data_IF_807778268497
#
_entry.id   IF_807778268497
#
_cell.length_a   1.000
_cell.length_b   1.000
_cell.length_c   1.000
_cell.angle_alpha   90.00
_cell.angle_beta   90.00
_cell.angle_gamma   90.00
#
_symmetry.space_group_name_H-M   'P 1'
#
loop_
_entity.id
_entity.type
_entity.pdbx_description
1 polymer ?
#
# COMPACT_ATOMS: atom_id res chain seq x y z
N UNK A 1 3.74 -1.14 -11.19
CA UNK A 1 3.25 -1.64 -10.62
C UNK A 1 2.28 -2.91 -11.05
N UNK A 2 2.36 -4.30 -10.05
CA UNK A 2 1.36 -5.28 -10.46
C UNK A 2 1.85 -6.96 -10.96
N UNK A 3 3.23 -6.78 -11.24
CA UNK A 3 3.41 -7.90 -11.57
C UNK A 3 3.06 -9.00 -10.83
N UNK A 4 2.69 -10.76 -11.89
CA UNK A 4 1.88 -11.74 -10.97
C UNK A 4 2.72 -12.64 -9.80
N UNK A 5 3.49 -11.53 -9.09
CA UNK A 5 4.23 -12.40 -7.96
C UNK A 5 3.89 -11.39 -6.43
N UNK A 6 3.52 -10.18 -6.61
CA UNK A 6 3.04 -9.82 -5.76
C UNK A 6 2.15 -8.06 -5.76
N UNK A 7 0.94 -8.76 -4.72
CA UNK A 7 0.13 -7.19 -5.06
C UNK A 7 -0.26 -6.18 -4.34
N UNK A 8 0.62 -6.27 -3.04
CA UNK A 8 0.45 -5.03 -2.37
C UNK A 8 2.05 -4.74 -1.42
N UNK A 9 2.04 -3.28 -0.93
CA UNK A 9 3.34 -2.90 -0.90
C UNK A 9 3.62 -2.36 0.38
N UNK A 10 5.03 -2.95 0.78
CA UNK A 10 5.27 -1.90 1.81
C UNK A 10 6.28 -1.01 1.92
N UNK A 11 5.91 -0.31 2.18
CA UNK A 11 6.95 1.18 2.02
C UNK A 11 7.90 1.34 3.40
N UNK A 12 9.25 1.32 3.59
CA UNK A 12 9.66 1.14 4.99
C UNK A 12 11.01 2.64 4.63
N UNK A 13 11.36 3.10 5.95
CA UNK A 13 12.43 3.71 5.94
C UNK A 13 12.61 4.73 7.11
N UNK A 14 13.19 5.14 7.66
CA UNK A 14 13.33 5.76 8.66
C UNK A 14 13.19 7.50 8.55
N UNK A 15 12.92 8.74 9.42
CA UNK A 15 13.21 10.19 9.07
C UNK A 15 14.11 10.22 8.10
N UNK A 16 14.08 11.10 7.30
CA UNK A 16 14.56 11.66 6.28
C UNK A 16 15.48 10.69 5.17
N UNK A 17 14.68 9.50 4.87
CA UNK A 17 15.35 9.04 4.62
C UNK A 17 14.36 9.09 2.69
N UNK A 18 13.51 9.99 2.87
CA UNK A 18 12.71 9.64 1.26
C UNK A 18 11.43 9.13 1.12
N UNK A 19 10.98 8.64 2.36
CA UNK A 19 10.27 7.76 2.56
C UNK A 19 8.72 8.86 1.65
N UNK A 20 8.24 10.26 2.78
CA UNK A 20 7.27 11.17 1.87
C UNK A 20 7.62 11.44 1.04
N UNK A 21 8.88 11.91 0.10
CA UNK A 21 8.96 11.76 -1.07
C UNK A 21 8.38 11.11 -1.92
N UNK A 22 8.76 9.94 -1.73
CA UNK A 22 8.21 8.43 -2.76
C UNK A 22 6.51 8.51 -2.26
N UNK A 23 5.82 8.29 -1.34
CA UNK A 23 4.72 7.93 -1.34
C UNK A 23 3.90 9.21 -2.09
N UNK A 24 4.37 10.98 -1.77
CA UNK A 24 3.60 12.11 -2.78
C UNK A 24 4.06 11.65 -4.04
N UNK A 25 5.23 11.09 -4.77
CA UNK A 25 5.31 10.98 -6.49
C UNK A 25 4.60 9.72 -6.63
N UNK A 26 3.94 8.78 -5.59
CA UNK A 26 3.45 7.85 -6.07
C UNK A 26 1.69 8.20 -6.05
N UNK A 27 1.65 9.21 -5.10
CA UNK A 27 0.06 9.49 -5.49
C UNK A 27 -0.19 10.59 -6.28
N UNK A 28 0.61 11.20 -6.59
CA UNK A 28 1.33 12.25 -8.00
C UNK A 28 0.79 11.58 -9.68
N UNK A 29 1.19 10.15 -9.31
CA UNK A 29 1.39 9.72 -10.64
C UNK A 29 0.31 9.17 -10.83
N UNK A 30 -0.74 8.78 -9.38
CA UNK A 30 -2.18 7.93 -9.36
C UNK A 30 -2.69 9.63 -9.94
N UNK A 31 -2.63 10.70 -9.45
CA UNK A 31 -3.61 11.82 -10.09
C UNK A 31 -3.42 11.93 -11.46
N UNK A 32 -1.98 12.32 -11.77
CA UNK A 32 -2.05 12.66 -13.37
C UNK A 32 -2.33 11.87 -14.06
N UNK A 33 -2.74 10.40 -14.08
CA UNK A 33 -3.31 9.46 -14.51
C UNK A 33 -4.42 9.11 -14.45
N UNK A 34 -5.26 10.07 -13.28
CA UNK A 34 -6.89 9.97 -13.16
C UNK A 34 -7.38 10.18 -14.15
N UNK A 35 -7.76 9.20 -15.20
CA UNK A 35 -9.39 9.51 -16.13
C UNK A 35 -10.36 9.18 -15.07
N UNK A 36 -11.29 10.34 -15.28
CA UNK A 36 -12.51 10.47 -14.29
C UNK A 36 -13.05 8.85 -14.35
N UNK A 37 -13.18 8.45 -12.49
CA UNK A 37 -13.48 6.96 -12.23
C UNK A 37 -12.69 5.70 -12.94
N UNK A 38 -11.70 5.90 -13.34
CA UNK A 38 -10.53 4.72 -13.51
C UNK A 38 -9.74 4.44 -12.24
N UNK A 39 -9.44 5.22 -11.27
CA UNK A 39 -8.61 5.16 -9.98
C UNK A 39 -9.98 5.82 -8.74
N UNK A 40 -9.32 5.04 -7.78
CA UNK A 40 -9.80 5.83 -6.34
C UNK A 40 -8.86 5.20 -5.38
N UNK A 41 -8.35 6.30 -4.58
CA UNK A 41 -7.52 6.38 -3.89
C UNK A 41 -8.06 7.46 -2.29
N UNK A 42 -7.75 6.16 -1.26
CA UNK A 42 -7.98 6.20 0.19
C UNK A 42 -6.72 6.27 0.51
N UNK A 43 -6.39 7.25 1.51
CA UNK A 43 -4.52 7.64 2.33
C UNK A 43 -5.44 8.00 3.87
N UNK A 44 -4.48 6.87 4.62
CA UNK A 44 -5.09 7.17 5.93
C UNK A 44 -3.78 7.68 6.46
N UNK A 45 -3.72 9.14 7.00
CA UNK A 45 -2.92 9.88 7.61
C UNK A 45 -2.65 9.78 8.81
N UNK A 46 -2.24 9.07 9.95
CA UNK A 46 -2.27 9.53 11.20
C UNK A 46 -1.62 10.78 12.03
N UNK A 47 -0.86 11.25 10.96
CA UNK A 47 -0.02 12.54 11.58
C UNK A 47 -0.92 13.51 11.53
N UNK A 48 -1.65 13.54 10.19
CA UNK A 48 -2.91 14.80 9.56
C UNK A 48 -2.14 15.67 9.03
N UNK A 49 -0.84 15.61 8.90
CA UNK A 49 -0.43 16.61 8.11
C UNK A 49 0.55 16.33 6.41
N UNK A 50 1.06 15.45 6.02
CA UNK A 50 1.39 14.88 4.97
C UNK A 50 0.69 14.83 3.79
N UNK A 51 -0.57 14.46 3.90
CA UNK A 51 -1.20 14.12 2.86
C UNK A 51 -2.65 15.34 2.54
N UNK A 52 -2.78 16.23 3.34
CA UNK A 52 -3.89 17.16 2.81
C UNK A 52 -4.03 17.84 1.87
N UNK A 53 -2.91 17.78 0.72
CA UNK A 53 -2.89 18.46 -0.46
C UNK A 53 -3.56 17.52 -1.36
N UNK A 54 -3.86 16.39 -1.16
CA UNK A 54 -5.05 15.22 -1.85
C UNK A 54 -6.20 15.31 -1.00
N UNK A 55 -6.69 16.14 -0.04
CA UNK A 55 -7.94 15.76 0.05
C UNK A 55 -9.00 16.96 -0.40
N UNK A 56 -9.11 17.41 -2.10
CA UNK A 56 -9.41 17.70 -2.23
C UNK A 56 -9.45 17.76 -4.39
N UNK A 57 -8.82 16.30 -4.31
CA UNK A 57 -8.48 16.15 -5.68
C UNK A 57 -9.45 15.04 -5.50
N UNK A 58 -10.34 14.88 -6.93
CA UNK A 58 -11.43 14.38 -6.83
C UNK A 58 -11.03 12.57 -7.15
N UNK A 59 -11.57 11.79 -6.69
CA UNK A 59 -11.37 10.31 -6.34
C UNK A 59 -10.22 10.29 -5.54
N UNK A 60 -9.88 10.62 -4.68
CA UNK A 60 -9.10 10.62 -3.10
C UNK A 60 -9.75 11.00 -1.94
N UNK A 61 -9.53 10.04 -0.82
CA UNK A 61 -10.35 10.68 0.36
C UNK A 61 -8.77 10.62 1.08
N UNK A 62 -9.25 11.18 2.02
CA UNK A 62 -8.21 11.09 3.13
C UNK A 62 -8.65 11.23 4.61
N UNK A 63 -8.41 10.61 5.18
CA UNK A 63 -8.80 10.19 6.21
C UNK A 63 -8.05 10.25 7.77
N UNK A 64 -8.06 10.76 8.49
CA UNK A 64 -7.36 10.97 9.75
C UNK A 64 -7.55 11.03 11.50
N UNK A 65 -8.41 10.08 11.24
CA UNK A 65 -9.18 9.34 12.66
C UNK A 65 -9.42 7.84 12.16
N UNK A 66 -9.17 7.05 13.30
CA UNK A 66 -9.24 5.96 13.44
C UNK A 66 -10.48 5.24 13.37
N UNK A 67 -11.35 5.68 13.61
CA UNK A 67 -12.81 5.11 13.73
C UNK A 67 -13.20 5.16 12.43
N UNK A 68 -13.30 6.28 11.42
CA UNK A 68 -13.23 6.32 10.32
C UNK A 68 -12.33 5.26 8.99
N UNK A 69 -10.95 5.29 9.84
CA UNK A 69 -10.50 4.16 8.89
C UNK A 69 -11.04 2.78 9.12
N UNK A 70 -11.38 2.31 10.16
CA UNK A 70 -11.81 1.34 10.72
C UNK A 70 -13.44 0.87 9.48
N UNK A 71 -13.93 2.12 9.44
CA UNK A 71 -15.03 2.00 8.22
C UNK A 71 -15.02 1.91 6.70
N UNK A 72 -13.13 2.71 6.45
CA UNK A 72 -13.28 2.10 5.22
C UNK A 72 -12.37 1.11 5.50
N UNK A 73 -11.50 0.26 6.05
CA UNK A 73 -11.92 -1.03 5.84
C UNK A 73 -12.93 -2.03 5.99
N UNK A 74 -13.94 -1.73 5.88
CA UNK A 74 -14.86 -2.47 6.49
C UNK A 74 -15.49 -2.02 4.40
N UNK A 75 -15.37 -0.85 4.17
CA UNK A 75 -15.96 -0.37 2.95
C UNK A 75 -15.25 -1.59 1.89
N UNK A 76 -14.20 -1.62 1.73
CA UNK A 76 -12.73 -1.84 1.07
C UNK A 76 -13.28 -3.48 0.81
N UNK A 77 -13.52 -3.87 1.90
CA UNK A 77 -13.74 -5.73 2.45
C UNK A 77 -15.31 -5.65 1.63
N UNK A 78 -16.22 -4.61 1.69
CA UNK A 78 -17.69 -4.66 0.87
C UNK A 78 -17.43 -4.87 -0.53
N UNK A 79 -16.74 -3.91 -0.94
CA UNK A 79 -16.57 -3.41 -2.37
C UNK A 79 -15.31 -5.05 -2.88
N UNK A 80 -14.76 -5.49 -2.44
CA UNK A 80 -14.49 -6.45 -2.79
C UNK A 80 -15.07 -7.62 -3.29
N UNK A 81 -15.64 -7.98 -2.07
CA UNK A 81 -16.95 -8.79 -1.99
C UNK A 81 -18.27 -8.59 -3.31
N UNK A 82 -18.50 -7.18 -3.51
CA UNK A 82 -19.33 -6.99 -4.17
C UNK A 82 -18.45 -7.31 -5.85
N UNK A 83 -17.44 -6.67 -6.25
CA UNK A 83 -16.84 -7.32 -7.20
C UNK A 83 -16.58 -8.66 -7.52
N UNK A 84 -15.85 -9.47 -6.73
CA UNK A 84 -16.75 -10.97 -6.73
C UNK A 84 -17.69 -11.58 -7.39
N UNK A 85 -19.30 -10.37 -6.58
CA UNK A 85 -20.28 -11.27 -7.32
C UNK A 85 -20.33 -10.86 -8.46
N UNK A 86 -20.06 -9.69 -9.08
CA UNK A 86 -19.85 -8.99 -10.63
C UNK A 86 -19.18 -9.97 -11.58
N UNK A 87 -17.76 -10.10 -11.02
CA UNK A 87 -17.18 -11.65 -11.50
C UNK A 87 -18.00 -12.82 -11.98
N UNK A 88 -18.68 -13.36 -10.67
CA UNK A 88 -19.12 -14.24 -11.16
C UNK A 88 -20.65 -14.63 -12.12
N UNK A 89 -21.26 -13.42 -12.26
CA UNK A 89 -21.84 -12.96 -13.36
C UNK A 89 -21.62 -12.58 -14.50
N UNK A 90 -20.34 -12.27 -14.47
CA UNK A 90 -19.73 -12.13 -16.53
C UNK A 90 -19.02 -13.35 -16.65
N UNK A 91 -18.74 -14.71 -15.35
CA UNK A 91 -17.53 -15.36 -15.62
C UNK A 91 -16.30 -14.93 -15.95
N UNK A 92 -15.72 -14.02 -15.14
CA UNK A 92 -14.54 -13.21 -15.04
C UNK A 92 -13.54 -14.23 -14.09
N UNK A 93 -12.52 -13.95 -13.63
CA UNK A 93 -11.62 -14.14 -12.65
C UNK A 93 -10.91 -12.85 -11.77
N UNK A 94 -10.94 -12.33 -12.72
CA UNK A 94 -10.40 -10.64 -12.14
C UNK A 94 -10.45 -8.97 -12.84
N UNK A 95 -10.92 -8.12 -12.40
CA UNK A 95 -11.01 -6.75 -12.35
C UNK A 95 -10.60 -6.31 -14.25
N UNK A 96 -8.95 -7.33 -14.74
CA UNK A 96 -8.63 -7.03 -16.02
C UNK A 96 -9.48 -7.59 -17.30
N UNK A 97 -10.11 -8.77 -16.86
CA UNK A 97 -10.74 -9.76 -17.60
C UNK A 97 -12.23 -9.06 -17.74
N UNK A 98 -12.42 -8.28 -16.55
CA UNK A 98 -13.81 -7.86 -16.62
C UNK A 98 -14.05 -6.26 -17.29
N UNK A 99 -12.63 -5.85 -17.68
CA UNK A 99 -13.02 -4.23 -18.36
C UNK A 99 -13.21 -5.05 -19.44
N UNK A 100 -12.69 -6.39 -20.39
CA UNK A 100 -12.70 -6.81 -21.66
C UNK A 100 -14.37 -6.96 -22.11
N UNK A 101 -15.36 -7.21 -20.99
CA UNK A 101 -16.46 -7.08 -21.21
C UNK A 101 -17.28 -6.00 -21.74
N UNK A 102 -18.04 -5.51 -22.75
CA UNK A 102 -18.37 -4.62 -23.44
C UNK A 102 -19.75 -3.87 -23.03
N UNK A 103 -21.06 -4.94 -21.66
CA UNK A 103 -21.70 -4.72 -21.18
C UNK A 103 -21.36 -4.34 -19.37
N UNK A 104 -20.42 -5.06 -19.51
CA UNK A 104 -19.63 -4.46 -18.00
C UNK A 104 -19.56 -3.38 -17.37
N UNK A 105 -19.77 -3.19 -16.16
CA UNK A 105 -19.78 -1.92 -15.14
C UNK A 105 -18.40 -1.71 -15.48
N UNK A 106 -17.42 -0.83 -15.42
CA UNK A 106 -16.44 -0.10 -15.13
C UNK A 106 -16.14 0.34 -13.94
N UNK A 107 -15.45 -0.81 -13.42
CA UNK A 107 -14.78 -0.57 -11.95
C UNK A 107 -13.41 0.12 -11.94
N UNK A 108 -13.03 1.09 -10.87
CA UNK A 108 -12.13 1.97 -10.77
C UNK A 108 -10.95 1.28 -9.97
N UNK A 109 -9.80 0.98 -9.92
CA UNK A 109 -8.79 0.47 -9.58
C UNK A 109 -8.60 1.09 -8.17
N UNK A 110 -8.63 0.70 -7.26
CA UNK A 110 -8.62 1.33 -5.76
C UNK A 110 -7.12 1.41 -5.13
N UNK A 111 -6.41 1.81 -5.00
CA UNK A 111 -5.16 2.64 -3.78
C UNK A 111 -5.31 2.60 -2.64
N UNK A 112 -5.00 1.96 -1.58
CA UNK A 112 -5.18 2.73 -0.34
C UNK A 112 -3.79 1.84 0.52
N UNK A 113 -3.41 3.57 0.71
CA UNK A 113 -2.38 3.72 1.59
C UNK A 113 -2.43 3.97 2.94
N UNK A 114 -1.53 3.74 3.86
CA UNK A 114 -1.80 3.96 5.40
C UNK A 114 -0.12 4.43 5.21
N UNK A 115 -0.20 5.77 5.89
CA UNK A 115 1.22 6.36 6.09
C UNK A 115 1.40 5.67 7.86
N UNK A 116 2.55 5.88 7.78
CA UNK A 116 2.93 5.27 9.37
C UNK A 116 1.74 4.26 10.55
N UNK A 117 1.29 2.83 9.38
CA UNK A 117 0.76 2.51 9.83
C UNK A 117 0.89 1.59 11.45
N UNK A 118 2.18 1.72 11.76
CA UNK A 118 2.97 1.33 13.44
C UNK A 118 2.32 2.23 13.99
N UNK A 119 1.97 3.73 13.90
CA UNK A 119 1.20 4.24 14.90
C UNK A 119 -0.51 3.96 15.40
N UNK A 120 -0.90 4.26 14.53
CA UNK A 120 -2.38 2.90 14.81
C UNK A 120 -2.33 1.68 15.27
N UNK A 121 -1.70 1.06 14.62
CA UNK A 121 -1.33 -0.68 15.59
C UNK A 121 -0.47 -0.96 16.13
N UNK A 122 -0.44 0.28 17.10
CA UNK A 122 0.01 -0.33 18.58
C UNK A 122 -1.14 -0.19 19.19
N UNK A 123 -2.06 0.82 18.99
CA UNK A 123 -3.64 0.58 19.95
C UNK A 123 -4.04 -0.66 19.39
N UNK A 124 -4.18 -1.54 20.23
CA UNK A 124 -4.84 -3.07 20.33
C UNK A 124 -6.25 -2.92 20.33
N UNK A 125 -7.13 -2.05 20.41
CA UNK A 125 -8.52 -2.12 20.06
C UNK A 125 -8.85 -1.65 18.60
N UNK A 126 -7.82 -0.81 18.22
CA UNK A 126 -7.70 -0.07 16.78
C UNK A 126 -7.75 -1.73 15.66
N UNK A 127 -6.25 -2.26 16.20
CA UNK A 127 -5.84 -3.35 15.45
C UNK A 127 -6.82 -4.45 15.66
N UNK A 128 -7.07 -5.10 16.41
CA UNK A 128 -8.14 -6.18 16.44
C UNK A 128 -9.54 -6.16 15.79
N UNK A 129 -9.56 -4.46 15.76
CA UNK A 129 -11.09 -3.85 14.69
C UNK A 129 -10.92 -4.16 13.14
N UNK A 130 -9.39 -4.04 12.95
CA UNK A 130 -8.98 -3.82 11.25
C UNK A 130 -8.20 -4.78 10.90
N UNK A 131 -7.73 -5.99 12.06
CA UNK A 131 -6.05 -7.46 11.47
C UNK A 131 -7.12 -8.37 10.99
N UNK A 132 -8.59 -8.74 10.80
CA UNK A 132 -9.53 -9.78 9.83
C UNK A 132 -9.83 -8.82 8.61
N UNK A 133 -10.17 -7.59 8.53
CA UNK A 133 -10.30 -7.38 7.02
C UNK A 133 -9.29 -6.63 6.04
N UNK A 134 -8.18 -5.94 6.70
CA UNK A 134 -6.50 -6.37 6.72
C UNK A 134 -6.46 -7.40 6.10
N UNK A 135 -6.19 -8.14 6.56
CA UNK A 135 -5.95 -9.99 5.88
C UNK A 135 -6.45 -10.52 5.00
N UNK A 136 -8.17 -10.72 5.13
CA UNK A 136 -8.84 -10.60 3.81
C UNK A 136 -8.61 -9.73 2.99
N UNK A 137 -8.30 -8.36 2.86
CA UNK A 137 -7.86 -7.51 1.48
C UNK A 137 -6.41 -8.34 1.18
N UNK A 138 -5.63 -8.19 2.06
CA UNK A 138 -4.15 -8.73 1.41
C UNK A 138 -4.11 -9.74 1.15
N UNK A 139 -5.15 -10.84 1.20
CA UNK A 139 -5.54 -12.20 0.85
C UNK A 139 -6.02 -12.35 -1.25
N UNK A 140 -7.03 -11.68 -0.74
CA UNK A 140 -7.64 -11.74 -1.96
C UNK A 140 -8.27 -10.30 -2.80
N UNK A 141 -7.66 -9.47 -2.51
CA UNK A 141 -7.87 -7.58 -3.15
C UNK A 141 -7.37 -7.28 -4.15
N UNK A 142 -6.12 -8.03 -4.49
CA UNK A 142 -5.51 -8.22 -5.83
C UNK A 142 -6.44 -8.43 -6.65
N UNK A 143 -7.17 -9.55 -7.39
CA UNK A 143 -8.25 -10.01 -8.51
C UNK A 143 -9.68 -8.98 -8.28
N UNK A 144 -9.78 -8.17 -7.21
CA UNK A 144 -10.72 -7.41 -7.25
C UNK A 144 -10.10 -6.10 -7.58
N UNK A 145 -8.76 -5.79 -8.13
CA UNK A 145 -8.03 -4.62 -8.78
C UNK A 145 -8.39 -3.50 -6.97
N UNK A 146 -7.64 -3.86 -5.99
CA UNK A 146 -7.54 -3.35 -4.91
C UNK A 146 -6.09 -3.63 -4.51
N UNK A 147 -5.78 -2.32 -3.95
CA UNK A 147 -4.25 -2.64 -4.04
C UNK A 147 -3.61 -1.68 -2.57
N UNK A 148 -2.97 -2.44 -1.73
CA UNK A 148 -2.69 -1.70 -0.37
C UNK A 148 -1.31 -1.71 -0.06
N UNK A 149 -0.81 -0.33 0.47
CA UNK A 149 0.44 0.79 0.40
C UNK A 149 0.52 0.91 1.69
N UNK A 150 1.12 -0.06 2.24
CA UNK A 150 1.84 -0.04 4.14
C UNK A 150 3.01 0.74 4.01
N UNK A 151 3.21 2.31 4.54
CA UNK A 151 4.40 2.96 5.14
C UNK A 151 4.17 2.46 6.81
N UNK A 152 5.79 2.76 6.87
CA UNK A 152 6.19 2.84 8.32
C UNK A 152 7.69 3.16 8.33
N UNK A 153 8.24 3.69 9.66
CA UNK A 153 9.65 4.07 9.85
C UNK A 153 10.17 2.94 10.59
N UNK A 154 9.42 2.52 11.21
CA UNK A 154 9.94 0.85 12.16
C UNK A 154 8.99 -0.28 11.36
N UNK A 155 9.28 -1.02 10.46
CA UNK A 155 8.57 -2.01 10.40
C UNK A 155 8.90 -3.38 11.84
N UNK A 156 7.85 -3.00 12.52
CA UNK A 156 8.28 -3.63 14.03
C UNK A 156 7.42 -5.21 13.86
N UNK A 157 8.18 -6.63 13.71
CA UNK A 157 7.56 -7.89 13.55
C UNK A 157 6.13 -7.94 14.81
N UNK A 158 6.27 -7.07 15.70
CA UNK A 158 4.98 -7.54 16.68
C UNK A 158 3.90 -6.28 16.68
N UNK A 159 4.06 -5.93 16.12
CA UNK A 159 2.97 -4.47 15.04
C UNK A 159 2.01 -5.10 13.65
N UNK A 160 3.10 -5.52 12.65
CA UNK A 160 2.57 -6.32 11.72
C UNK A 160 2.46 -7.57 11.70
N UNK A 161 0.94 -7.76 11.66
CA UNK A 161 0.64 -9.75 11.85
C UNK A 161 1.26 -10.53 10.79
N UNK A 162 2.00 -11.52 10.68
CA UNK A 162 2.32 -12.39 10.04
C UNK A 162 1.88 -12.62 8.50
N UNK A 163 0.85 -12.74 8.94
CA UNK A 163 -0.49 -12.90 7.56
C UNK A 163 0.29 -11.31 6.52
N UNK A 164 -0.48 -10.54 7.46
CA UNK A 164 -0.03 -9.35 6.56
C UNK A 164 1.17 -8.91 5.80
N UNK A 165 2.10 -9.46 6.87
CA UNK A 165 3.44 -9.51 6.15
C UNK A 165 3.64 -10.46 4.66
N UNK A 166 3.36 -11.31 4.72
CA UNK A 166 3.34 -12.23 3.62
C UNK A 166 2.72 -11.71 2.22
N UNK A 167 2.00 -10.72 2.66
CA UNK A 167 1.11 -10.12 1.59
C UNK A 167 1.47 -9.27 0.62
N UNK A 168 2.21 -8.32 1.94
CA UNK A 168 3.31 -7.02 1.16
C UNK A 168 4.52 -7.74 0.25
N UNK A 169 4.51 -8.29 -0.43
CA UNK A 169 5.38 -9.07 -1.28
C UNK A 169 6.36 -7.93 -2.18
N UNK A 170 5.49 -6.85 -2.68
CA UNK A 170 6.73 -5.96 -3.06
C UNK A 170 6.97 -5.15 -1.80
N UNK A 171 8.45 -4.92 -1.89
CA UNK A 171 8.92 -3.83 -0.65
C UNK A 171 9.99 -2.64 -1.34
N UNK A 172 9.53 -1.85 -1.19
CA UNK A 172 10.06 -0.47 -1.15
C UNK A 172 11.10 0.11 -0.16
N UNK A 173 12.26 -0.32 0.64
CA UNK A 173 12.75 -0.11 1.80
C UNK A 173 13.62 1.10 1.84
N UNK A 174 13.90 1.77 2.06
CA UNK A 174 14.92 2.91 1.89
C UNK A 174 16.01 3.08 2.92
N UNK A 175 16.41 3.51 3.43
CA UNK A 175 17.38 3.44 4.76
C UNK A 175 16.75 3.50 6.00
N UNK A 176 17.49 2.45 6.97
CA UNK A 176 16.63 2.24 7.88
C UNK A 176 17.78 2.42 9.13
N UNK A 177 17.10 2.35 9.76
CA UNK A 177 18.28 2.75 11.35
C UNK A 177 18.95 1.51 12.20
N UNK A 178 18.92 -0.07 11.72
CA UNK A 178 19.91 -0.87 12.25
C UNK A 178 19.23 -2.05 10.98
N UNK A 179 20.59 -3.32 11.60
CA UNK A 179 20.32 -4.52 10.66
C UNK A 179 19.38 -4.88 10.94
N UNK A 180 18.57 -5.24 11.90
CA UNK A 180 17.35 -6.00 12.43
C UNK A 180 16.08 -5.40 11.77
N UNK A 181 16.23 -4.24 11.88
CA UNK A 181 14.97 -3.50 10.91
C UNK A 181 14.94 -3.51 9.32
N UNK A 182 16.41 -3.75 8.92
CA UNK A 182 16.77 -4.06 7.43
C UNK A 182 15.95 -5.41 6.84
N UNK A 183 16.41 -6.65 7.77
CA UNK A 183 15.85 -7.85 7.64
C UNK A 183 14.29 -7.89 7.64
N UNK A 184 13.52 -7.12 8.40
CA UNK A 184 12.55 -7.15 8.50
C UNK A 184 11.47 -6.51 7.36
N UNK A 185 12.50 -5.38 7.21
CA UNK A 185 11.58 -4.54 6.10
C UNK A 185 11.72 -5.48 4.61
N UNK A 186 13.45 -5.48 4.54
CA UNK A 186 13.88 -6.78 3.31
C UNK A 186 12.66 -7.87 3.06
N UNK A 187 12.10 -8.23 3.91
CA UNK A 187 11.82 -10.08 4.62
C UNK A 187 13.12 -11.03 3.80
N UNK A 188 13.60 -10.86 4.18
CA UNK A 188 15.34 -12.18 4.49
C UNK A 188 16.24 -11.55 4.92
N UNK A 189 16.59 -12.48 5.73
CA UNK A 189 17.52 -11.96 6.30
C UNK A 189 19.40 -12.33 5.85
N UNK A 190 19.04 -13.00 5.10
CA UNK A 190 20.30 -13.48 4.34
C UNK A 190 20.33 -12.01 2.77
N UNK A 191 19.63 -11.03 2.33
CA UNK A 191 19.65 -10.45 1.05
C UNK A 191 20.80 -9.36 1.53
N UNK A 192 21.52 -9.24 0.20
CA UNK A 192 21.67 -8.34 -0.70
C UNK A 192 22.10 -6.44 0.35
N UNK A 193 23.27 -6.28 0.42
CA UNK A 193 23.04 -4.95 1.03
C UNK A 193 22.25 -4.45 1.86
N UNK A 194 22.06 -4.67 3.52
CA UNK A 194 21.42 -4.12 4.35
C UNK A 194 21.12 -2.95 4.14
N UNK A 195 20.18 -2.71 3.74
CA UNK A 195 19.00 -1.22 3.81
C UNK A 195 19.31 -0.19 4.81
N UNK A 196 19.82 -0.80 6.41
CA UNK A 196 20.81 0.48 6.96
C UNK A 196 21.93 0.95 6.00
N UNK A 197 22.57 0.44 5.34
CA UNK A 197 23.82 0.93 4.78
C UNK A 197 23.06 1.75 3.78
N UNK A 198 22.20 1.67 3.08
CA UNK A 198 21.72 3.00 2.15
C UNK A 198 22.37 4.54 2.70
N UNK A 199 22.55 5.17 1.54
CA UNK A 199 22.96 6.39 1.64
C UNK A 199 21.65 7.21 2.45
N UNK A 200 20.32 7.18 2.25
CA UNK A 200 19.53 7.70 2.63
C UNK A 200 19.08 8.85 1.35
N UNK A 201 18.43 9.71 1.50
CA UNK A 201 18.13 10.77 0.46
C UNK A 201 17.50 10.18 -0.72
N UNK A 202 16.50 9.35 -0.23
CA UNK A 202 15.54 8.71 -1.59
C UNK A 202 16.64 7.44 -2.28
N UNK A 203 17.78 6.54 -1.79
CA UNK A 203 18.35 5.44 -2.37
C UNK A 203 17.68 4.35 -1.50
N UNK A 204 16.90 3.28 -2.14
CA UNK A 204 15.82 2.62 -1.90
C UNK A 204 16.61 1.19 -2.56
N UNK A 205 16.08 -0.01 -1.84
CA UNK A 205 16.19 -1.21 -2.30
C UNK A 205 14.37 -1.37 -3.00
N UNK A 206 14.64 -2.23 -4.00
CA UNK A 206 13.29 -2.31 -4.36
C UNK A 206 12.82 -4.10 -4.54
N UNK A 207 12.15 -4.80 -3.89
CA UNK A 207 11.88 -6.05 -3.49
C UNK A 207 10.51 -6.41 -4.56
N UNK A 208 10.14 -7.41 -5.35
CA UNK A 208 9.06 -7.74 -6.14
C UNK A 208 9.59 -9.67 -6.41
N UNK A 209 9.33 -9.89 -5.93
CA UNK A 209 9.05 -11.64 -5.76
C UNK A 209 10.53 -11.65 -5.84
N UNK A 210 11.45 -12.36 -6.68
CA UNK A 210 12.53 -12.71 -6.80
C UNK A 210 13.78 -11.81 -7.36
N UNK A 211 13.27 -10.35 -7.40
CA UNK A 211 13.48 -9.72 -8.62
C UNK A 211 14.24 -8.38 -6.86
N UNK A 212 15.34 -7.82 -6.94
CA UNK A 212 15.73 -7.10 -5.75
C UNK A 212 17.04 -6.27 -6.72
N UNK A 213 16.80 -5.32 -6.69
CA UNK A 213 17.00 -3.67 -7.70
C UNK A 213 17.12 -2.65 -6.59
N UNK A 214 18.20 -2.07 -6.61
CA UNK A 214 19.00 -0.28 -5.90
C UNK A 214 18.23 0.44 -6.76
N UNK A 215 17.47 0.99 -6.25
CA UNK A 215 16.91 2.30 -7.41
C UNK A 215 17.29 3.66 -5.91
N UNK A 216 16.71 4.83 -7.00
CA UNK A 216 16.74 6.35 -6.41
C UNK A 216 15.33 6.69 -6.68
N UNK A 217 14.76 7.20 -5.50
CA UNK A 217 13.33 8.09 -5.47
C UNK A 217 13.85 9.10 -6.14
N UNK A 218 13.06 9.33 -7.56
CA UNK A 218 13.34 10.53 -8.32
C UNK A 218 12.86 12.14 -7.51
N UNK A 219 13.09 13.36 -7.68
CA UNK A 219 12.98 14.45 -7.10
C UNK A 219 11.94 15.09 -7.96
N UNK A 220 10.20 14.98 -7.73
CA UNK A 220 9.26 15.09 -8.71
C UNK A 220 9.27 16.46 -8.06
N UNK A 221 9.94 17.87 -8.97
CA UNK A 221 9.30 19.57 -8.16
C UNK A 221 7.71 19.22 -9.19
N UNK A 222 6.70 20.03 -8.23
CA UNK A 222 5.55 20.69 -8.40
C UNK A 222 5.96 21.55 -9.68
#
# INVERSE_FOLDING_TARGET
MGGDSAPHTLVAGETGSGKSVLMNNMLYCLRDRFDKGSVEVVIMDPKQVEFMDFADVPGFTVVTDKGKAIEEFKKLVAEMRRRYEIFRKYKCKKISQLSEKPDAEKLPIIWCFHDEFAEWFRDEQYKDSVVNDVNSLGAMARAAGIFLVFATQRPEANIMPPELRSNLGNRLVLKVADPGTSSIALGDAKAFGAANELLGNGHMIMVSGAKKVYCQVPNIKE
#
